data_IF_779937931901
#
_entry.id   IF_779937931901
#
_cell.length_a   1.000
_cell.length_b   1.000
_cell.length_c   1.000
_cell.angle_alpha   90.00
_cell.angle_beta   90.00
_cell.angle_gamma   90.00
#
_symmetry.space_group_name_H-M   'P 1'
#
loop_
_entity.id
_entity.type
_entity.pdbx_description
1 polymer ?
#
# COMPACT_ATOMS: atom_id res chain seq x y z
N UNK A 1 -14.99 -36.63 -3.07
CA UNK A 1 -14.12 -35.69 -4.02
C UNK A 1 -15.57 -35.00 -4.86
N UNK A 2 -15.66 -33.47 -4.99
CA UNK A 2 -16.38 -33.11 -6.25
C UNK A 2 -16.09 -33.82 -7.55
N UNK A 3 -16.46 -34.76 -8.54
CA UNK A 3 -16.95 -34.90 -9.64
C UNK A 3 -17.43 -33.79 -10.60
N UNK A 4 -18.14 -32.73 -10.11
CA UNK A 4 -18.29 -31.97 -10.56
C UNK A 4 -17.99 -30.58 -10.92
N UNK A 5 -16.87 -30.57 -10.87
CA UNK A 5 -15.82 -29.62 -11.15
C UNK A 5 -14.64 -29.73 -11.98
N UNK A 6 -14.24 -29.13 -13.33
CA UNK A 6 -13.36 -29.12 -14.31
C UNK A 6 -11.88 -29.25 -13.49
N UNK A 7 -11.54 -28.21 -12.81
CA UNK A 7 -10.77 -27.63 -12.00
C UNK A 7 -10.90 -27.45 -10.36
N UNK A 8 -9.78 -28.18 -9.46
CA UNK A 8 -10.25 -27.62 -7.90
C UNK A 8 -9.38 -26.84 -7.47
N UNK A 9 -10.09 -25.87 -6.58
CA UNK A 9 -9.95 -24.88 -6.00
C UNK A 9 -9.51 -25.67 -4.58
N UNK A 10 -8.09 -25.26 -3.85
CA UNK A 10 -7.84 -25.15 -2.24
C UNK A 10 -7.75 -24.01 -1.91
N UNK A 11 -8.42 -23.80 -0.94
CA UNK A 11 -8.45 -22.52 -0.02
C UNK A 11 -7.13 -22.98 1.67
N UNK A 12 -6.26 -22.37 1.07
CA UNK A 12 -5.38 -22.08 2.36
C UNK A 12 -4.85 -23.61 2.60
N UNK A 13 -3.96 -23.79 3.55
CA UNK A 13 -2.95 -25.43 3.68
C UNK A 13 -2.33 -25.51 2.66
N UNK A 14 -1.61 -24.98 2.27
CA UNK A 14 -0.70 -24.82 0.76
C UNK A 14 -0.12 -26.24 0.92
N UNK A 15 1.09 -26.67 2.15
CA UNK A 15 1.75 -27.64 1.72
C UNK A 15 0.92 -28.75 2.33
N UNK A 16 -0.50 -29.16 2.78
CA UNK A 16 -0.93 -30.32 3.22
C UNK A 16 -1.73 -31.08 2.01
N UNK A 17 -2.81 -30.43 1.61
CA UNK A 17 -4.17 -30.75 0.55
C UNK A 17 -4.03 -30.46 -0.66
N UNK A 18 -3.17 -29.54 -1.27
CA UNK A 18 -3.03 -30.03 -2.96
C UNK A 18 -2.03 -30.96 -3.24
N UNK A 19 -1.34 -30.88 -2.39
CA UNK A 19 -0.08 -32.38 -2.64
C UNK A 19 -0.65 -33.32 -2.55
N UNK A 20 -1.15 -33.70 -1.60
CA UNK A 20 -1.80 -35.04 -1.32
C UNK A 20 -3.15 -35.37 -2.16
N UNK A 21 -4.05 -33.93 -2.64
CA UNK A 21 -4.54 -34.49 -3.47
C UNK A 21 -4.09 -34.51 -5.12
N UNK A 22 -2.47 -33.67 -5.49
CA UNK A 22 -1.95 -34.02 -6.29
C UNK A 22 -1.44 -35.84 -7.03
N UNK A 23 -0.55 -36.28 -5.60
CA UNK A 23 -0.54 -37.45 -5.56
C UNK A 23 -1.89 -38.12 -5.68
N UNK A 24 -2.84 -38.37 -5.54
CA UNK A 24 -4.01 -39.12 -5.78
C UNK A 24 -4.23 -38.83 -7.11
N UNK A 25 -4.41 -37.45 -7.57
CA UNK A 25 -5.26 -37.64 -8.83
C UNK A 25 -4.68 -36.42 -9.95
N UNK A 26 -3.08 -37.17 -10.22
CA UNK A 26 -2.38 -36.22 -10.82
C UNK A 26 -2.84 -35.81 -11.91
N UNK A 27 -3.83 -35.82 -12.57
CA UNK A 27 -4.19 -35.57 -13.96
C UNK A 27 -5.27 -34.28 -13.88
N UNK A 28 -5.67 -34.18 -12.44
CA UNK A 28 -7.02 -33.35 -12.31
C UNK A 28 -6.43 -31.68 -11.64
N UNK A 29 -6.63 -31.15 -12.68
CA UNK A 29 -5.83 -29.55 -12.79
C UNK A 29 -6.35 -28.95 -11.41
N UNK A 30 -5.56 -28.01 -10.93
CA UNK A 30 -5.91 -27.67 -9.36
C UNK A 30 -5.12 -25.94 -9.12
N UNK A 31 -5.61 -25.35 -8.46
CA UNK A 31 -4.85 -24.22 -8.10
C UNK A 31 -5.07 -23.28 -6.60
N UNK A 32 -4.85 -22.36 -6.57
CA UNK A 32 -5.32 -21.46 -4.92
C UNK A 32 -6.08 -21.01 -4.88
N UNK A 33 -7.23 -21.30 -4.67
CA UNK A 33 -8.54 -20.54 -4.82
C UNK A 33 -8.42 -18.92 -3.69
N UNK A 34 -7.77 -19.54 -2.82
CA UNK A 34 -7.60 -18.23 -1.48
C UNK A 34 -6.65 -18.96 -0.78
N UNK A 35 -5.18 -17.69 -1.39
CA UNK A 35 -4.11 -17.59 -0.84
C UNK A 35 -4.16 -16.51 0.11
N UNK A 36 -2.60 -17.16 0.94
CA UNK A 36 -2.06 -16.22 1.84
C UNK A 36 -2.64 -15.81 3.00
N UNK A 37 -3.63 -14.92 3.10
CA UNK A 37 -4.49 -13.98 4.32
C UNK A 37 -2.78 -12.99 4.98
N UNK A 38 -2.06 -12.80 4.67
CA UNK A 38 -1.16 -12.31 5.13
C UNK A 38 -1.73 -10.93 5.86
N UNK A 39 -1.39 -10.15 6.73
CA UNK A 39 -2.12 -9.01 7.33
C UNK A 39 -1.06 -8.15 7.55
N UNK A 40 -1.13 -7.00 7.80
CA UNK A 40 -0.47 -5.87 7.58
C UNK A 40 -0.81 -4.49 7.64
N UNK A 41 -0.76 -3.64 8.37
CA UNK A 41 -0.86 -2.03 8.97
C UNK A 41 0.23 -1.28 8.09
N UNK A 42 -0.13 -0.55 7.05
CA UNK A 42 0.68 0.49 5.92
C UNK A 42 1.32 1.53 6.94
N UNK A 43 2.97 1.22 6.69
CA UNK A 43 3.62 1.76 7.78
C UNK A 43 3.92 1.75 8.86
N UNK A 44 3.35 0.52 9.19
CA UNK A 44 3.64 -0.13 10.66
C UNK A 44 4.99 -1.10 10.60
N UNK A 45 5.92 -0.64 11.56
CA UNK A 45 6.89 -1.89 11.91
C UNK A 45 7.25 -2.82 13.12
N UNK A 46 6.04 -2.33 14.01
CA UNK A 46 5.87 -3.23 15.20
C UNK A 46 4.65 -3.82 15.54
N UNK A 47 4.28 -4.80 15.59
CA UNK A 47 2.72 -4.97 15.74
C UNK A 47 2.32 -4.55 17.39
N UNK A 48 0.98 -4.29 17.99
CA UNK A 48 0.82 -3.45 18.92
C UNK A 48 -0.95 -3.87 19.01
N UNK A 49 -1.07 -4.73 19.57
CA UNK A 49 -2.68 -5.41 19.56
C UNK A 49 -3.11 -4.15 20.79
N UNK A 50 -2.70 -3.12 21.55
CA UNK A 50 -3.48 -2.19 22.01
C UNK A 50 -4.20 -1.37 21.08
N UNK A 51 -3.25 -0.91 19.85
CA UNK A 51 -4.16 0.05 18.90
C UNK A 51 -3.82 -0.85 17.61
N UNK A 52 -4.36 -2.06 17.60
CA UNK A 52 -4.72 -2.98 16.62
C UNK A 52 -3.92 -2.89 15.46
N UNK A 53 -3.09 -2.80 15.76
CA UNK A 53 -1.91 -2.29 14.06
C UNK A 53 -0.97 -3.90 14.21
N UNK A 54 -0.72 -3.95 12.86
CA UNK A 54 0.22 -5.55 12.78
C UNK A 54 1.63 -4.55 12.03
N UNK A 55 2.57 -5.45 12.13
CA UNK A 55 3.89 -5.11 11.90
C UNK A 55 3.66 -5.89 9.92
N UNK A 56 4.45 -4.93 9.03
CA UNK A 56 4.86 -5.26 7.84
C UNK A 56 5.90 -6.07 7.68
N UNK A 57 6.45 -7.16 7.86
CA UNK A 57 7.26 -8.05 7.99
C UNK A 57 6.61 -9.51 7.44
N UNK A 58 6.08 -10.12 8.75
CA UNK A 58 5.76 -11.27 8.46
C UNK A 58 4.19 -11.45 9.33
N UNK A 59 3.29 -10.73 9.48
CA UNK A 59 2.10 -10.99 9.81
C UNK A 59 1.00 -11.78 9.28
N UNK A 60 0.78 -12.76 9.83
CA UNK A 60 0.16 -14.01 9.36
C UNK A 60 -0.88 -14.17 10.04
N UNK A 61 -2.55 -14.74 9.67
CA UNK A 61 -3.24 -15.04 10.19
C UNK A 61 -2.88 -16.80 10.44
N UNK A 62 -3.28 -17.65 11.81
CA UNK A 62 -3.04 -18.66 11.94
C UNK A 62 -3.57 -19.60 11.01
N UNK A 63 -4.36 -19.67 10.10
CA UNK A 63 -5.38 -20.43 8.62
C UNK A 63 -4.20 -19.97 7.43
N UNK A 64 -3.47 -18.78 7.19
CA UNK A 64 -2.50 -18.45 6.16
C UNK A 64 -0.87 -18.98 5.77
N UNK A 65 -0.56 -18.27 5.21
CA UNK A 65 0.54 -17.99 4.58
C UNK A 65 1.36 -16.71 4.46
N UNK A 66 2.39 -16.58 4.84
CA UNK A 66 3.22 -15.45 3.87
C UNK A 66 3.32 -15.07 2.44
N UNK A 67 3.29 -14.26 2.25
CA UNK A 67 3.88 -14.33 0.40
C UNK A 67 4.73 -14.82 -0.31
N UNK A 68 5.59 -14.72 0.40
CA UNK A 68 6.96 -15.84 0.48
C UNK A 68 6.45 -17.54 0.17
N UNK A 69 5.93 -17.97 1.45
CA UNK A 69 5.34 -19.49 1.55
C UNK A 69 4.51 -19.88 0.48
N UNK A 70 3.39 -18.93 0.39
CA UNK A 70 2.32 -19.61 -0.90
C UNK A 70 2.83 -19.44 -1.89
N UNK A 71 3.15 -18.25 -2.23
CA UNK A 71 4.12 -18.05 -4.08
C UNK A 71 5.22 -19.39 -4.18
N UNK A 72 6.21 -19.38 -2.81
CA UNK A 72 7.32 -20.44 -3.27
C UNK A 72 6.42 -21.74 -3.72
N UNK A 73 5.25 -22.20 -2.91
CA UNK A 73 4.44 -23.61 -3.38
C UNK A 73 4.12 -23.29 -4.62
N UNK A 74 2.96 -22.02 -4.81
CA UNK A 74 2.45 -22.51 -6.60
C UNK A 74 3.10 -21.66 -7.47
N UNK A 75 4.25 -21.30 -7.45
CA UNK A 75 4.91 -20.49 -8.63
C UNK A 75 5.88 -21.28 -8.79
N UNK A 76 6.16 -22.68 -8.28
CA UNK A 76 7.76 -23.53 -8.35
C UNK A 76 6.89 -24.68 -9.01
N UNK A 77 5.91 -25.10 -9.37
CA UNK A 77 4.97 -26.59 -9.39
C UNK A 77 4.48 -26.17 -10.85
N UNK A 78 4.77 -26.88 -11.77
CA UNK A 78 4.07 -26.97 -12.96
C UNK A 78 2.85 -27.54 -12.95
N UNK A 79 2.28 -28.49 -12.00
CA UNK A 79 0.92 -29.19 -11.91
C UNK A 79 0.14 -28.57 -11.32
N UNK A 80 0.80 -27.08 -10.95
CA UNK A 80 -0.80 -26.00 -10.76
C UNK A 80 -1.04 -25.18 -11.25
N UNK A 81 -2.28 -24.19 -11.06
CA UNK A 81 -2.40 -23.40 -12.61
C UNK A 81 -1.57 -22.21 -11.84
N UNK A 82 -1.06 -21.49 -10.35
CA UNK A 82 -1.52 -20.43 -9.51
C UNK A 82 -2.40 -20.08 -8.43
N UNK A 83 -2.50 -19.35 -7.75
CA UNK A 83 -3.56 -18.95 -6.98
C UNK A 83 -3.79 -17.34 -7.05
N UNK A 84 -4.70 -16.94 -5.66
CA UNK A 84 -5.46 -15.73 -6.17
C UNK A 84 -5.58 -15.47 -4.21
N UNK A 85 -4.18 -15.02 -4.06
CA UNK A 85 -3.93 -14.00 -2.53
C UNK A 85 -5.39 -12.94 -2.11
N UNK A 86 -5.79 -13.36 -1.04
CA UNK A 86 -6.38 -12.85 0.08
C UNK A 86 -5.65 -12.10 0.84
N UNK A 87 -5.83 -10.94 0.40
CA UNK A 87 -6.46 -9.47 -0.56
C UNK A 87 -5.82 -8.66 -1.20
N UNK A 88 -6.05 -8.54 -2.66
CA UNK A 88 -5.69 -7.47 -3.43
C UNK A 88 -5.59 -6.05 -2.76
N UNK A 89 -6.60 -6.00 -2.62
CA UNK A 89 -7.38 -4.26 -1.63
C UNK A 89 -7.96 -4.72 -0.56
N UNK A 90 -7.40 -3.89 1.02
CA UNK A 90 -8.57 -3.39 2.02
C UNK A 90 -9.84 -3.54 1.44
N UNK A 91 -10.68 -3.67 2.90
CA UNK A 91 -12.08 -3.86 1.98
C UNK A 91 -12.56 -3.31 3.65
N UNK A 92 -14.01 -2.67 3.84
CA UNK A 92 -14.60 -2.60 4.90
C UNK A 92 -15.52 -3.98 5.76
N UNK A 93 -14.57 -3.85 6.70
CA UNK A 93 -15.34 -4.70 7.87
C UNK A 93 -14.58 -6.13 7.88
N UNK A 94 -14.65 -7.63 8.39
CA UNK A 94 -13.76 -8.23 8.23
C UNK A 94 -12.23 -7.84 9.09
N UNK A 95 -12.21 -7.28 10.24
CA UNK A 95 -10.84 -6.38 10.67
C UNK A 95 -10.01 -7.18 11.33
N UNK A 96 -9.99 -8.66 11.11
CA UNK A 96 -8.76 -9.80 11.64
C UNK A 96 -8.06 -9.10 11.70
N UNK A 97 -6.99 -9.35 12.39
CA UNK A 97 -7.26 -10.09 13.96
C UNK A 97 -7.78 -9.34 15.02
N UNK A 98 -8.27 -8.41 14.70
CA UNK A 98 -8.84 -7.62 15.97
C UNK A 98 -10.56 -6.96 15.36
N UNK A 99 -10.84 -6.77 16.19
CA UNK A 99 -12.77 -5.97 16.28
C UNK A 99 -12.01 -4.82 16.53
N UNK A 100 -13.22 -3.95 16.93
CA UNK A 100 -13.71 -2.43 17.14
C UNK A 100 -11.89 -2.01 18.02
N UNK A 101 -12.09 -0.28 17.85
CA UNK A 101 -12.35 -0.30 16.89
C UNK A 101 -11.83 0.06 15.33
N UNK A 102 -11.78 -1.30 15.06
CA UNK A 102 -11.07 -1.71 13.12
C UNK A 102 -12.20 -1.53 12.99
N UNK A 103 -12.57 -1.24 11.55
CA UNK A 103 -13.65 -1.45 11.00
C UNK A 103 -13.40 -1.78 9.47
N UNK A 104 -11.89 -1.65 9.23
CA UNK A 104 -11.40 -2.07 7.84
C UNK A 104 -10.31 -3.80 8.05
N UNK A 105 -10.31 -4.09 6.96
CA UNK A 105 -9.55 -5.51 6.73
C UNK A 105 -8.11 -5.09 7.19
N UNK A 106 -7.25 -5.94 7.50
CA UNK A 106 -5.56 -5.81 7.60
C UNK A 106 -4.98 -6.30 5.94
N UNK A 107 -6.19 -7.62 5.27
CA UNK A 107 -5.73 -8.57 4.38
C UNK A 107 -5.10 -7.91 2.97
N UNK A 108 -5.11 -6.74 2.86
CA UNK A 108 -5.15 -6.16 1.47
C UNK A 108 -3.53 -5.89 1.07
N UNK A 109 -3.22 -6.47 0.00
CA UNK A 109 -1.38 -5.97 -0.54
C UNK A 109 -1.50 -4.68 -0.52
N UNK A 110 -2.84 -4.09 -0.96
CA UNK A 110 -3.18 -2.29 -1.14
C UNK A 110 -3.91 -1.94 -0.03
N UNK A 111 -3.61 -0.93 0.70
CA UNK A 111 -4.76 -0.49 1.46
C UNK A 111 -6.07 0.12 0.71
N UNK A 112 -6.93 0.70 2.05
CA UNK A 112 -8.30 0.58 1.47
C UNK A 112 -8.35 2.22 0.20
N UNK A 113 -7.44 3.05 0.32
CA UNK A 113 -7.05 4.22 -0.19
C UNK A 113 -6.20 3.95 -1.89
N UNK A 114 -5.78 2.49 -1.93
CA UNK A 114 -5.09 2.19 -2.62
C UNK A 114 -3.72 2.24 -2.81
N UNK A 115 -3.00 3.09 -1.63
CA UNK A 115 -1.52 3.30 -0.87
C UNK A 115 -0.80 1.83 -0.97
N UNK A 116 -0.06 1.31 -1.89
CA UNK A 116 0.76 0.07 -1.33
C UNK A 116 1.18 0.00 0.07
N UNK A 117 1.45 -1.48 0.23
CA UNK A 117 1.78 -1.89 1.63
C UNK A 117 3.15 -2.53 1.34
N UNK A 118 3.91 -2.71 2.28
CA UNK A 118 5.51 -3.54 1.59
C UNK A 118 5.20 -4.78 1.23
N UNK A 119 4.05 -5.68 1.61
CA UNK A 119 3.88 -6.72 0.25
C UNK A 119 3.76 -6.57 -1.14
N UNK A 120 3.12 -5.02 -1.28
CA UNK A 120 3.20 -5.26 -2.77
C UNK A 120 4.10 -5.35 -3.58
N UNK A 121 5.17 -4.74 -3.15
CA UNK A 121 6.94 -4.92 -3.40
C UNK A 121 7.30 -6.39 -3.40
N UNK A 122 6.92 -7.32 -2.97
CA UNK A 122 7.04 -8.52 -2.67
C UNK A 122 6.39 -9.02 -4.42
N UNK A 123 5.72 -8.91 -4.25
CA UNK A 123 4.94 -9.43 -5.61
C UNK A 123 5.19 -8.88 -6.93
N UNK A 124 5.40 -7.15 -6.49
CA UNK A 124 6.14 -6.69 -8.19
C UNK A 124 7.19 -7.40 -8.32
N UNK A 125 8.27 -8.00 -7.47
CA UNK A 125 9.69 -8.19 -7.48
C UNK A 125 9.06 -9.83 -8.72
N UNK A 126 8.50 -10.58 -8.02
CA UNK A 126 8.37 -12.03 -8.14
C UNK A 126 7.35 -12.10 -9.13
N UNK A 127 6.51 -11.55 -9.58
CA UNK A 127 5.40 -11.39 -10.75
C UNK A 127 5.55 -10.82 -11.67
N UNK A 128 6.50 -9.61 -11.87
CA UNK A 128 7.67 -8.99 -12.19
C UNK A 128 8.39 -9.40 -13.23
N UNK A 129 8.85 -8.74 -14.42
CA UNK A 129 10.75 -8.68 -14.86
C UNK A 129 11.10 -8.13 -14.62
N UNK A 130 10.56 -6.57 -14.69
CA UNK A 130 11.36 -5.67 -14.49
C UNK A 130 11.90 -5.35 -13.28
N UNK A 131 13.33 -4.79 -13.33
CA UNK A 131 14.25 -5.03 -12.33
C UNK A 131 13.36 -3.74 -11.11
N UNK A 132 13.53 -4.49 -10.06
CA UNK A 132 12.85 -4.24 -8.96
C UNK A 132 13.25 -3.98 -7.49
N UNK A 133 13.25 -2.92 -6.69
CA UNK A 133 13.88 -2.86 -5.38
C UNK A 133 13.36 -2.10 -4.61
N UNK A 134 12.93 -2.77 -3.36
CA UNK A 134 12.18 -1.94 -2.25
C UNK A 134 12.72 -2.35 -0.92
N UNK A 135 13.36 -1.15 -0.51
CA UNK A 135 14.00 -1.01 0.56
C UNK A 135 13.05 -0.52 2.13
N UNK A 136 12.74 -1.73 3.06
CA UNK A 136 12.02 -1.16 4.15
C UNK A 136 12.74 -1.28 5.61
N UNK A 137 12.19 -0.87 7.03
CA UNK A 137 11.18 0.14 7.06
C UNK A 137 11.57 1.76 6.57
N UNK A 138 10.36 2.73 6.81
CA UNK A 138 11.33 4.19 7.01
C UNK A 138 12.49 4.40 7.88
N UNK A 139 12.99 5.06 7.58
CA UNK A 139 14.43 5.62 9.33
C UNK A 139 13.74 6.67 9.96
N UNK A 140 12.61 7.09 10.68
CA UNK A 140 12.54 8.00 11.46
C UNK A 140 12.20 6.88 12.52
N UNK A 141 12.78 7.36 13.47
CA UNK A 141 13.04 6.28 14.92
C UNK A 141 13.66 7.52 15.67
N UNK A 142 12.77 8.74 16.32
CA UNK A 142 13.81 9.43 17.24
C UNK A 142 13.46 8.78 18.45
N UNK A 143 14.20 8.83 19.19
CA UNK A 143 14.79 8.56 20.56
C UNK A 143 14.78 6.90 20.77
N UNK A 144 15.06 6.34 19.55
CA UNK A 144 15.47 4.65 19.44
C UNK A 144 17.18 4.37 18.80
N UNK A 145 17.40 6.03 19.22
CA UNK A 145 19.23 5.85 18.77
C UNK A 145 19.95 4.21 19.65
N UNK A 146 20.25 3.46 18.62
CA UNK A 146 20.71 2.81 19.20
C UNK A 146 20.24 1.38 19.10
N UNK A 147 18.95 1.35 18.78
CA UNK A 147 17.99 -0.10 18.71
C UNK A 147 18.27 -0.64 17.34
N UNK A 148 18.23 -2.07 17.52
CA UNK A 148 18.38 -3.03 16.81
C UNK A 148 16.91 -3.05 15.62
N UNK A 149 16.81 -2.51 14.72
CA UNK A 149 15.82 -2.39 13.70
C UNK A 149 15.82 -3.38 12.24
N UNK A 150 15.21 -4.11 11.91
CA UNK A 150 15.20 -5.14 11.13
C UNK A 150 14.97 -4.33 9.60
N UNK A 151 16.07 -4.44 9.00
CA UNK A 151 15.52 -3.89 7.61
C UNK A 151 15.79 -4.97 6.72
N UNK A 152 14.63 -4.42 5.49
CA UNK A 152 14.43 -6.15 4.90
C UNK A 152 13.95 -4.87 3.33
N UNK A 153 14.40 -6.48 2.20
CA UNK A 153 14.29 -5.57 1.16
C UNK A 153 13.38 -6.83 0.12
N UNK A 154 12.83 -6.46 -0.33
CA UNK A 154 12.08 -7.13 -1.76
C UNK A 154 12.56 -6.74 -2.98
N UNK A 155 12.86 -7.40 -3.51
CA UNK A 155 13.90 -7.10 -4.81
C UNK A 155 14.01 -9.09 -5.75
N UNK A 156 13.80 -8.47 -7.38
CA UNK A 156 14.46 -9.67 -8.09
C UNK A 156 15.89 -8.98 -8.54
N UNK A 157 16.65 -8.71 -8.34
CA UNK A 157 18.13 -8.30 -8.92
C UNK A 157 18.94 -9.55 -8.05
N UNK A 158 20.19 -9.60 -8.63
CA UNK A 158 20.64 -10.46 -8.06
C UNK A 158 21.77 -10.33 -6.80
N UNK A 159 22.28 -9.29 -6.22
CA UNK A 159 22.89 -9.12 -5.01
C UNK A 159 21.95 -7.54 -4.86
N UNK A 160 21.69 -7.60 -3.20
CA UNK A 160 22.11 -6.03 -2.74
C UNK A 160 23.29 -5.73 -1.76
N UNK A 161 23.61 -4.85 -1.86
CA UNK A 161 24.51 -4.10 -1.20
C UNK A 161 23.33 -3.21 0.05
N UNK A 162 23.98 -3.34 1.67
CA UNK A 162 22.80 -2.07 2.26
C UNK A 162 24.00 -1.18 2.90
N UNK A 163 24.03 -0.09 2.92
CA UNK A 163 24.73 1.32 3.57
C UNK A 163 24.04 1.66 5.04
N UNK A 164 24.79 2.54 5.55
CA UNK A 164 23.89 2.82 6.93
C UNK A 164 25.14 4.26 6.79
N UNK A 165 24.11 5.58 6.65
CA UNK A 165 25.11 6.84 6.86
C UNK A 165 26.70 6.55 5.57
N UNK A 166 26.46 5.89 4.39
CA UNK A 166 27.35 5.87 3.27
C UNK A 166 28.44 4.55 3.70
N UNK A 167 28.31 4.06 5.04
CA UNK A 167 29.08 2.89 5.46
C UNK A 167 28.45 1.21 4.98
N UNK A 168 29.39 0.59 3.79
CA UNK A 168 28.47 -0.66 3.58
C UNK A 168 28.39 -1.83 5.57
N UNK A 169 27.51 -2.28 4.98
CA UNK A 169 27.16 -3.24 6.09
C UNK A 169 27.56 -4.51 5.04
N UNK A 170 27.60 -4.86 3.76
CA UNK A 170 28.03 -5.46 3.20
C UNK A 170 26.88 -6.42 1.86
N UNK A 171 26.92 -7.39 0.97
CA UNK A 171 26.46 -7.61 0.13
C UNK A 171 25.59 -8.78 0.29
N UNK A 172 24.62 -9.19 0.04
CA UNK A 172 23.78 -10.54 0.11
C UNK A 172 23.10 -10.63 -1.34
N UNK A 173 22.92 -11.98 -1.44
CA UNK A 173 22.28 -12.55 -2.52
C UNK A 173 21.09 -12.80 -2.30
N UNK A 174 20.61 -12.08 -3.56
CA UNK A 174 18.78 -12.38 -3.37
C UNK A 174 18.41 -13.97 -3.22
N UNK A 175 17.74 -14.31 -2.30
CA UNK A 175 17.32 -15.83 -2.40
C UNK A 175 16.09 -15.44 -3.53
N UNK A 176 16.25 -16.57 -4.54
CA UNK A 176 14.94 -16.97 -5.18
C UNK A 176 13.64 -17.16 -4.82
N UNK A 177 12.63 -16.00 -4.63
CA UNK A 177 11.12 -16.22 -4.14
C UNK A 177 11.11 -16.16 -2.65
N UNK A 178 12.15 -15.12 -2.26
CA UNK A 178 12.44 -14.55 -1.00
C UNK A 178 12.74 -12.80 -0.90
N UNK A 179 13.21 -12.69 0.18
CA UNK A 179 14.14 -11.16 0.88
C UNK A 179 14.82 -11.70 1.14
N UNK A 180 15.80 -10.19 1.87
CA UNK A 180 17.02 -9.85 2.49
C UNK A 180 16.36 -9.27 3.87
N UNK A 181 16.85 -9.01 4.74
CA UNK A 181 17.43 -8.56 5.79
C UNK A 181 18.58 -8.62 6.83
N UNK A 182 18.64 -7.83 7.33
CA UNK A 182 19.59 -6.65 7.80
C UNK A 182 19.71 -6.10 9.38
N UNK A 183 20.36 -6.63 10.32
CA UNK A 183 19.58 -5.96 11.71
C UNK A 183 20.70 -4.82 11.81
N UNK A 184 19.68 -3.82 12.02
CA UNK A 184 20.88 -2.38 12.08
C UNK A 184 20.39 -1.71 13.19
N UNK A 185 21.42 -0.57 13.61
CA UNK A 185 21.51 -0.12 14.88
C UNK A 185 21.20 1.44 14.31
N UNK A 186 20.02 1.65 14.62
CA UNK A 186 19.37 3.00 14.10
C UNK A 186 20.40 4.08 15.34
N UNK A 187 20.81 5.08 13.75
CA UNK A 187 21.28 6.15 13.72
C UNK A 187 20.67 7.01 12.84
N UNK A 188 20.17 8.10 13.34
CA UNK A 188 19.77 9.45 11.97
C UNK A 188 20.98 9.39 10.94
N UNK A 189 19.69 9.74 9.81
CA UNK A 189 20.22 10.10 9.07
C UNK A 189 19.77 9.27 7.49
N UNK A 190 20.91 8.18 6.79
CA UNK A 190 20.12 7.39 5.42
C UNK A 190 20.68 5.83 5.77
N UNK A 191 19.72 4.88 5.47
CA UNK A 191 19.93 3.52 4.90
C UNK A 191 19.74 3.95 3.48
N UNK A 192 20.64 3.05 2.58
CA UNK A 192 20.58 2.69 1.18
C UNK A 192 20.89 1.63 0.70
N UNK A 193 20.10 1.36 0.09
CA UNK A 193 20.09 -0.71 -0.82
C UNK A 193 20.30 -0.40 -2.21
N UNK A 194 21.79 -0.43 -2.70
CA UNK A 194 22.23 -1.02 -4.11
C UNK A 194 22.08 -2.02 -5.06
N UNK A 195 21.29 -2.38 -5.63
CA UNK A 195 20.48 -3.55 -6.29
C UNK A 195 21.80 -3.71 -7.43
N UNK A 196 21.73 -4.76 -7.60
CA UNK A 196 23.09 -5.25 -9.41
C UNK A 196 22.45 -6.53 -9.99
N UNK A 197 23.08 -6.54 -10.95
CA UNK A 197 22.85 -7.64 -11.97
C UNK A 197 23.44 -7.72 -12.96
N UNK A 198 24.37 -9.04 -12.66
CA UNK A 198 25.51 -9.45 -13.96
C UNK A 198 26.62 -7.87 -13.16
N UNK A 199 26.95 -8.16 -11.87
CA UNK A 199 28.01 -7.33 -11.19
C UNK A 199 27.93 -5.84 -11.49
N UNK A 200 26.69 -5.06 -12.23
CA UNK A 200 26.63 -3.88 -12.33
C UNK A 200 25.39 -3.64 -11.45
N UNK A 201 25.62 -2.28 -11.02
CA UNK A 201 24.23 -1.32 -10.47
C UNK A 201 23.16 -1.23 -10.65
N UNK A 202 22.30 -1.90 -11.04
CA UNK A 202 20.94 -1.42 -11.47
C UNK A 202 20.25 -0.49 -10.79
N UNK A 203 19.69 -0.45 -9.69
CA UNK A 203 19.06 -0.03 -8.77
C UNK A 203 19.13 0.14 -8.02
N UNK A 204 19.09 2.09 -6.99
CA UNK A 204 19.15 2.06 -5.79
C UNK A 204 18.25 2.35 -4.88
N UNK A 205 17.89 2.48 -3.40
CA UNK A 205 16.70 2.74 -3.04
C UNK A 205 17.44 3.40 -1.88
N UNK A 206 16.25 4.44 -1.54
CA UNK A 206 17.06 5.13 -0.37
C UNK A 206 15.56 5.39 1.06
N UNK A 207 15.66 5.67 2.13
CA UNK A 207 15.46 5.83 3.88
C UNK A 207 15.93 7.12 4.53
N UNK A 208 15.51 7.84 4.22
CA UNK A 208 16.12 8.83 4.74
C UNK A 208 15.45 9.38 6.60
N UNK A 209 16.53 9.79 7.92
CA UNK A 209 15.57 10.46 8.76
C UNK A 209 15.01 12.16 8.56
N UNK A 210 13.26 11.68 8.35
CA UNK A 210 13.32 13.23 8.22
C UNK A 210 12.88 14.10 9.06
N UNK A 211 13.08 15.36 8.41
CA UNK A 211 12.55 16.66 9.72
C UNK A 211 11.07 16.56 9.56
N UNK A 212 10.46 17.22 10.47
CA UNK A 212 9.35 17.46 11.46
C UNK A 212 8.76 17.77 9.76
N UNK A 213 7.10 17.85 9.93
CA UNK A 213 6.31 17.96 9.09
C UNK A 213 6.24 19.32 8.82
N UNK A 214 6.32 20.18 7.33
CA UNK A 214 6.76 21.10 7.51
C UNK A 214 5.76 21.58 6.09
N UNK A 215 4.99 21.17 5.34
CA UNK A 215 4.12 21.53 4.03
C UNK A 215 3.42 20.00 3.99
N UNK A 216 2.13 20.97 3.21
CA UNK A 216 1.18 19.68 2.33
C UNK A 216 1.83 19.50 0.70
N UNK A 217 1.34 18.43 0.23
CA UNK A 217 1.65 18.23 -0.78
C UNK A 217 0.38 17.17 -1.61
N UNK A 218 -0.07 18.04 -2.56
CA UNK A 218 -0.90 16.73 -3.63
C UNK A 218 -0.75 17.14 -4.74
N UNK A 219 -1.06 15.69 -4.88
CA UNK A 219 -0.71 14.76 -6.25
C UNK A 219 -2.09 14.17 -6.74
N UNK A 220 -2.80 14.59 -7.40
CA UNK A 220 -3.72 13.96 -8.73
C UNK A 220 -3.13 12.98 -9.57
N UNK A 221 -3.99 11.91 -9.33
CA UNK A 221 -3.63 10.55 -10.65
C UNK A 221 -3.94 11.01 -11.95
N UNK A 222 -4.76 12.25 -12.26
CA UNK A 222 -4.92 12.60 -13.61
C UNK A 222 -5.38 14.05 -13.64
N UNK A 223 -3.98 14.83 -14.54
CA UNK A 223 -4.44 16.09 -14.49
C UNK A 223 -5.54 16.73 -14.93
N UNK A 224 -6.42 15.95 -15.49
CA UNK A 224 -7.56 15.97 -16.34
C UNK A 224 -8.93 15.12 -16.34
N UNK A 225 -10.09 15.37 -15.85
CA UNK A 225 -11.00 14.55 -16.22
C UNK A 225 -12.29 15.05 -17.05
N UNK A 226 -13.20 14.21 -17.48
CA UNK A 226 -14.57 14.44 -17.98
C UNK A 226 -15.25 15.20 -17.04
N UNK A 227 -15.97 16.10 -17.89
CA UNK A 227 -16.96 17.02 -17.29
C UNK A 227 -18.63 16.17 -18.09
N UNK A 228 -18.77 15.04 -17.05
CA UNK A 228 -19.56 13.98 -17.83
C UNK A 228 -20.49 13.66 -16.41
N UNK A 229 -19.71 13.88 -15.15
CA UNK A 229 -20.49 14.00 -13.80
C UNK A 229 -20.33 12.23 -13.51
N UNK A 230 -19.34 11.68 -13.98
CA UNK A 230 -19.53 10.51 -13.06
C UNK A 230 -17.82 10.24 -13.24
N UNK A 231 -17.30 10.88 -14.55
CA UNK A 231 -15.80 10.84 -14.01
C UNK A 231 -14.75 11.63 -12.61
N UNK A 232 -13.81 10.62 -12.05
CA UNK A 232 -12.89 11.11 -10.90
C UNK A 232 -12.10 11.34 -11.55
N UNK A 233 -11.43 12.13 -10.45
CA UNK A 233 -9.86 12.56 -9.82
C UNK A 233 -9.48 11.70 -8.23
N UNK A 234 -8.54 11.26 -8.47
CA UNK A 234 -8.12 10.52 -6.90
C UNK A 234 -6.52 11.66 -6.91
N UNK A 235 -6.90 11.90 -5.40
CA UNK A 235 -5.49 13.04 -4.96
C UNK A 235 -5.00 12.44 -3.65
N UNK A 236 -4.00 11.90 -4.33
CA UNK A 236 -2.72 11.81 -3.02
C UNK A 236 -2.44 13.18 -1.96
N UNK A 237 -2.97 13.39 -0.84
CA UNK A 237 -2.28 14.00 0.31
C UNK A 237 -1.44 13.78 1.20
N UNK A 238 -0.23 14.29 1.32
CA UNK A 238 0.81 14.10 1.64
C UNK A 238 1.41 15.27 2.64
N UNK A 239 2.22 14.98 3.63
CA UNK A 239 3.15 16.17 4.73
C UNK A 239 4.58 15.60 4.57
N UNK A 240 4.94 16.82 3.79
CA UNK A 240 6.73 16.83 3.65
C UNK A 240 7.55 17.59 4.44
N UNK A 241 8.53 17.23 4.63
CA UNK A 241 9.31 18.13 5.38
C UNK A 241 10.40 19.32 4.64
N UNK A 242 10.61 19.96 5.34
CA UNK A 242 11.15 21.41 4.57
C UNK A 242 12.46 21.01 3.18
N UNK A 243 12.78 19.75 2.82
CA UNK A 243 13.19 19.64 2.13
C UNK A 243 12.41 18.63 0.68
N UNK A 244 11.34 18.55 1.30
CA UNK A 244 10.00 17.77 0.50
C UNK A 244 9.90 16.64 0.57
N UNK A 245 10.51 15.47 1.11
CA UNK A 245 10.77 14.53 1.86
C UNK A 245 9.41 14.11 2.50
N UNK A 246 8.64 12.99 1.79
CA UNK A 246 7.25 12.45 2.46
C UNK A 246 7.63 12.13 4.23
N UNK A 247 7.02 12.82 5.14
CA UNK A 247 7.10 12.08 6.46
C UNK A 247 6.38 10.90 7.17
N UNK A 248 6.71 10.04 7.28
CA UNK A 248 6.40 8.50 7.02
C UNK A 248 5.33 8.60 8.64
N UNK A 249 5.46 9.35 9.55
CA UNK A 249 4.83 8.94 10.83
C UNK A 249 3.93 10.46 10.83
N UNK A 250 4.01 11.11 10.06
CA UNK A 250 3.01 12.09 10.50
C UNK A 250 1.25 11.74 10.41
N UNK A 251 0.86 12.30 11.25
CA UNK A 251 -1.18 11.94 11.18
C UNK A 251 -1.28 13.34 11.34
N UNK A 252 -1.24 14.37 11.20
CA UNK A 252 -2.08 15.53 11.06
C UNK A 252 -3.48 15.88 9.86
N UNK A 253 -4.47 16.79 10.96
CA UNK A 253 -5.50 16.42 10.79
C UNK A 253 -5.62 17.55 9.12
N UNK A 254 -6.22 16.94 8.11
CA UNK A 254 -6.37 18.16 6.70
C UNK A 254 -7.58 18.12 6.60
N UNK A 255 -8.00 19.52 6.11
CA UNK A 255 -9.21 20.08 5.39
C UNK A 255 -9.15 20.67 4.21
N UNK A 256 -10.45 20.34 3.60
CA UNK A 256 -10.15 20.37 2.39
C UNK A 256 -11.33 21.92 1.90
N UNK A 257 -11.13 22.64 0.92
CA UNK A 257 -12.43 23.20 0.00
C UNK A 257 -12.13 23.12 -1.53
N UNK A 258 -13.19 22.82 -1.44
CA UNK A 258 -13.16 22.20 -2.91
C UNK A 258 -13.96 23.49 -3.70
N UNK A 259 -13.93 23.89 -4.69
CA UNK A 259 -14.04 25.00 -5.66
C UNK A 259 -14.39 24.84 -7.30
N UNK A 260 -15.11 25.16 -7.60
CA UNK A 260 -15.39 25.17 -8.92
C UNK A 260 -16.43 24.26 -9.71
N UNK A 261 -16.11 23.64 -11.09
CA UNK A 261 -17.07 22.39 -11.65
C UNK A 261 -16.55 20.74 -11.37
N UNK A 262 -16.74 20.99 -9.73
CA UNK A 262 -16.55 19.56 -8.95
C UNK A 262 -17.15 19.62 -7.54
N UNK A 263 -17.14 18.31 -7.14
CA UNK A 263 -17.44 18.18 -5.65
C UNK A 263 -16.60 16.80 -5.15
N UNK A 264 -16.29 17.10 -3.68
CA UNK A 264 -15.48 16.31 -2.89
C UNK A 264 -16.56 14.82 -2.80
N UNK A 265 -16.23 13.71 -3.11
CA UNK A 265 -17.30 12.59 -2.94
C UNK A 265 -16.73 11.73 -1.75
N UNK A 266 -15.42 11.78 -2.04
CA UNK A 266 -15.05 10.40 -0.87
C UNK A 266 -13.21 11.25 -0.04
N UNK A 267 -13.08 11.03 1.03
CA UNK A 267 -11.83 10.87 1.16
C UNK A 267 -11.31 9.95 2.67
N UNK A 268 -10.10 9.40 2.97
CA UNK A 268 -9.54 8.58 3.27
C UNK A 268 -8.51 8.69 3.35
N UNK A 269 -7.74 7.66 4.15
CA UNK A 269 -6.39 7.26 5.20
C UNK A 269 -5.56 6.25 5.30
N UNK A 270 -6.59 4.97 4.88
CA UNK A 270 -6.22 3.07 4.88
C UNK A 270 -6.02 2.85 6.17
N UNK A 271 -6.31 3.47 7.25
CA UNK A 271 -5.59 3.47 8.45
C UNK A 271 -7.21 2.39 8.92
N UNK A 272 -7.23 1.14 9.52
CA UNK A 272 -7.83 0.19 9.71
C UNK A 272 -8.54 0.76 11.03
N UNK A 273 -8.19 1.54 11.54
CA UNK A 273 -9.06 1.89 12.98
C UNK A 273 -9.43 3.49 13.18
N UNK A 274 -9.54 4.01 11.74
CA UNK A 274 -10.10 5.87 11.21
C UNK A 274 -11.66 5.18 11.70
N UNK A 275 -12.31 6.41 12.43
CA UNK A 275 -13.36 6.30 12.49
C UNK A 275 -14.10 8.33 11.74
N UNK A 276 -12.97 8.36 11.35
CA UNK A 276 -13.66 9.27 10.50
C UNK A 276 -14.46 9.45 9.31
N UNK A 277 -15.22 10.38 9.33
CA UNK A 277 -16.24 10.03 8.14
C UNK A 277 -15.31 10.49 5.98
N UNK A 278 -16.25 9.32 6.04
CA UNK A 278 -15.37 8.98 4.56
C UNK A 278 -16.09 10.34 3.50
N UNK A 279 -16.95 10.95 3.96
CA UNK A 279 -17.96 12.31 3.13
C UNK A 279 -17.60 13.67 3.61
N UNK A 280 -16.98 13.55 5.14
CA UNK A 280 -16.71 15.08 5.63
C UNK A 280 -15.35 15.31 4.66
N UNK A 281 -15.63 17.17 4.17
CA UNK A 281 -14.79 17.22 3.59
C UNK A 281 -13.05 18.18 4.72
N UNK A 282 -12.70 16.69 5.59
CA UNK A 282 -11.66 16.37 6.13
C UNK A 282 -11.02 14.94 7.20
N UNK A 283 -9.56 14.81 7.05
CA UNK A 283 -8.99 13.47 6.99
C UNK A 283 -7.64 13.70 7.82
N UNK A 284 -7.65 13.03 8.67
CA UNK A 284 -6.59 12.91 8.98
C UNK A 284 -5.53 12.18 8.51
N UNK A 285 -4.11 12.66 8.39
CA UNK A 285 -2.90 11.70 7.50
C UNK A 285 -3.05 10.73 8.06
N UNK A 286 -2.40 9.42 8.04
CA UNK A 286 -1.95 7.93 8.31
C UNK A 286 -0.58 7.59 7.59
N UNK A 287 0.31 7.69 8.20
CA UNK A 287 1.51 7.27 8.17
C UNK A 287 2.30 8.29 6.94
N UNK A 288 1.77 9.39 7.24
CA UNK A 288 2.04 10.42 6.07
C UNK A 288 1.27 10.59 4.82
N UNK A 289 0.09 10.04 4.62
CA UNK A 289 -0.88 9.65 3.67
C UNK A 289 -2.17 9.64 3.90
N UNK A 290 -2.71 10.51 3.15
CA UNK A 290 -4.49 10.88 2.67
C UNK A 290 -4.92 10.99 1.32
N UNK A 291 -6.04 10.61 1.59
CA UNK A 291 -6.57 10.54 -0.27
C UNK A 291 -7.88 11.68 -0.04
N UNK A 292 -8.10 12.55 -1.48
CA UNK A 292 -9.33 12.87 -1.47
C UNK A 292 -9.73 12.18 -3.09
N UNK A 293 -11.36 12.20 -3.05
CA UNK A 293 -11.80 11.69 -4.41
C UNK A 293 -12.29 12.93 -5.05
N UNK A 294 -12.54 13.32 -5.66
CA UNK A 294 -13.38 14.00 -6.54
C UNK A 294 -13.92 14.32 -7.89
N UNK A 295 -15.10 14.52 -7.86
CA UNK A 295 -15.98 14.21 -9.06
C UNK A 295 -16.15 15.62 -9.58
N UNK A 296 -16.49 14.94 -11.27
CA UNK A 296 -16.86 16.17 -12.13
C UNK A 296 -18.11 16.46 -12.08
N UNK A 297 -18.34 17.74 -12.12
CA UNK A 297 -19.84 17.96 -12.98
C UNK A 297 -20.05 17.86 -14.49
N UNK A 298 -21.27 17.95 -14.89
CA UNK A 298 -21.61 17.58 -16.22
C UNK A 298 -21.14 19.13 -17.24
N UNK A 299 -20.55 20.01 -16.43
CA UNK A 299 -20.28 21.51 -17.09
C UNK A 299 -18.59 21.57 -16.77
N UNK A 300 -17.56 21.83 -17.83
CA UNK A 300 -16.71 22.31 -18.32
C UNK A 300 -16.02 23.29 -17.69
N UNK A 301 -14.43 22.98 -16.98
CA UNK A 301 -13.85 23.85 -16.11
C UNK A 301 -12.86 23.88 -15.45
N UNK A 302 -12.88 23.88 -14.51
CA UNK A 302 -11.91 23.69 -13.11
C UNK A 302 -12.48 23.17 -12.38
N UNK A 303 -11.39 22.19 -11.55
CA UNK A 303 -11.74 21.47 -9.98
C UNK A 303 -10.50 22.63 -9.75
N UNK A 304 -10.51 23.17 -8.21
CA UNK A 304 -9.71 23.67 -7.53
C UNK A 304 -9.53 23.33 -6.25
N UNK A 305 -9.05 22.27 -5.39
CA UNK A 305 -8.60 21.69 -4.38
C UNK A 305 -7.98 22.25 -3.51
N UNK A 306 -8.75 23.28 -2.29
CA UNK A 306 -7.05 23.96 -1.28
C UNK A 306 -7.08 22.83 -0.44
N UNK A 307 -5.96 22.59 0.34
CA UNK A 307 -5.76 21.48 1.45
C UNK A 307 -5.50 22.49 2.75
N UNK A 308 -5.65 22.37 3.27
CA UNK A 308 -5.23 22.94 5.01
C UNK A 308 -5.14 22.17 6.30
N UNK A 309 -4.45 22.33 7.38
CA UNK A 309 -4.01 21.78 8.57
C UNK A 309 -5.33 22.28 9.21
N UNK A 310 -5.99 21.64 9.76
CA UNK A 310 -7.51 21.40 10.70
C UNK A 310 -7.10 21.24 12.14
N UNK A 311 -6.75 22.07 12.78
CA UNK A 311 -5.91 21.85 14.17
C UNK A 311 -5.37 20.72 14.12
N UNK A 312 -5.66 20.67 15.36
CA UNK A 312 -4.90 19.19 16.63
C UNK A 312 -3.47 19.51 16.40
N UNK A 313 -2.86 18.38 16.80
CA UNK A 313 -1.45 18.04 17.67
C UNK A 313 -0.27 17.76 16.35
N UNK A 314 0.59 18.24 16.53
CA UNK A 314 1.86 18.09 15.48
C UNK A 314 1.74 19.85 15.20
N UNK A 315 3.00 19.64 14.20
CA UNK A 315 3.29 21.20 13.67
C UNK A 315 2.93 21.41 12.27
N UNK A 316 2.61 22.91 12.39
CA UNK A 316 1.88 23.73 11.17
C UNK A 316 2.35 23.10 9.99
N UNK A 317 1.45 23.40 8.81
CA UNK A 317 1.63 22.94 7.86
C UNK A 317 1.59 23.91 6.80
N UNK A 318 2.41 24.26 5.91
CA UNK A 318 2.14 25.19 4.35
C UNK A 318 1.21 24.87 4.00
N UNK A 319 0.09 25.08 3.67
CA UNK A 319 -1.30 24.97 2.91
C UNK A 319 -1.00 24.90 1.26
N UNK A 320 -1.94 24.20 0.72
CA UNK A 320 -1.29 23.11 -0.87
C UNK A 320 -2.58 23.60 -1.59
N UNK A 321 -2.44 24.03 -2.84
CA UNK A 321 -3.59 24.05 -3.85
C UNK A 321 -3.51 23.27 -5.23
N UNK A 322 -4.22 22.34 -5.30
CA UNK A 322 -4.52 21.93 -7.07
C UNK A 322 -5.39 21.69 -7.79
N UNK A 323 -5.34 22.09 -8.72
CA UNK A 323 -6.05 22.71 -9.70
C UNK A 323 -6.42 21.16 -10.86
N UNK A 324 -7.48 20.62 -11.30
CA UNK A 324 -7.79 19.62 -12.10
C UNK A 324 -8.54 20.06 -13.27
N UNK A 325 -8.71 19.57 -14.66
CA UNK A 325 -9.42 20.32 -15.53
C UNK A 325 -10.43 19.55 -15.84
N UNK A 326 -11.13 19.94 -16.50
CA UNK A 326 -12.32 19.28 -16.82
C UNK A 326 -12.69 19.73 -18.18
N UNK A 327 -12.95 18.56 -18.98
CA UNK A 327 -13.07 18.37 -20.33
C UNK A 327 -14.41 18.19 -20.51
N UNK A 328 -14.68 19.03 -22.01
CA UNK A 328 -16.55 19.04 -22.63
C UNK A 328 -16.18 17.21 -23.41
N UNK A 329 -17.33 16.73 -22.86
CA UNK A 329 -17.57 15.95 -23.64
C UNK A 329 -18.65 14.93 -24.55
N UNK A 330 -19.05 14.24 -24.92
CA UNK A 330 -20.25 13.47 -25.60
C UNK A 330 -20.86 12.81 -24.23
N UNK A 331 -21.72 13.56 -23.62
CA UNK A 331 -22.58 13.09 -22.86
C UNK A 331 -23.47 11.04 -22.89
N UNK A 332 -23.18 10.12 -22.23
CA UNK A 332 -23.95 9.06 -22.61
C UNK A 332 -25.16 9.36 -22.37
N UNK A 333 -26.03 8.57 -23.30
CA UNK A 333 -27.63 8.81 -23.20
C UNK A 333 -27.87 8.22 -22.23
N UNK A 334 -28.77 9.53 -21.50
CA UNK A 334 -29.29 9.04 -20.45
C UNK A 334 -30.42 9.13 -20.54
N UNK A 335 -31.96 8.43 -19.62
CA UNK A 335 -33.02 9.06 -19.13
C UNK A 335 -33.04 10.30 -18.46
N UNK A 336 -33.92 11.00 -18.52
CA UNK A 336 -34.00 12.27 -17.80
C UNK A 336 -34.52 12.03 -16.36
N UNK A 337 -33.32 12.48 -15.00
CA UNK A 337 -34.16 12.09 -13.87
C UNK A 337 -35.33 13.15 -14.01
N UNK A 338 -36.47 12.57 -13.84
CA UNK A 338 -37.66 13.72 -13.48
C UNK A 338 -37.64 13.88 -12.09
N UNK A 339 -37.64 15.33 -11.63
CA UNK A 339 -37.96 15.38 -10.34
C UNK A 339 -38.48 15.08 -9.69
N UNK A 340 -38.70 13.89 -8.65
CA UNK A 340 -40.08 13.98 -7.81
C UNK A 340 -40.87 15.29 -7.37
N UNK A 341 -42.11 15.30 -7.68
CA UNK A 341 -43.14 16.67 -7.22
C UNK A 341 -42.94 16.80 -5.17
#
# INVERSE_FOLDING_TARGET
>A
LSEALDIIGFNYNTQKYPEAFHKKYPKRPIFGSETSSAISTRGVYATDPLRNTVNSYDGVVPWGETPEKWWTFYGTREWEAGGFAWTGFDYRGEPTPYGWPSINSQFGIVDMCGFPKDYFYYYKAWWGKEPSLHLFPHWNWHGREGDEIPVWVYSNLEEIELLVNGKSLGSQKVPHLGHLEWKVRYEPGEIEARGSKNGKLVLTAKRETTGPAASIRLTADRAAINADGEDVAVVKVEAVDSQGRLVPIANNKIAFKISGTGSLIGVGNGDPNCQESDKEPKRSLFNGLAQAIVQSTKQPGQIQIEAVRDGGEGPDLKPATIVITTKQVELRPAVPVVAGS
#
